data_IF_791489547247
#
_entry.id   IF_791489547247
#
_cell.length_a   1.000
_cell.length_b   1.000
_cell.length_c   1.000
_cell.angle_alpha   90.00
_cell.angle_beta   90.00
_cell.angle_gamma   90.00
#
_symmetry.space_group_name_H-M   'P 1'
#
loop_
_entity.id
_entity.type
_entity.pdbx_description
1 polymer ?
#
# COMPACT_ATOMS: atom_id res chain seq x y z
N UNK A 1 14.64 35.06 -5.97
CA UNK A 1 14.47 33.56 -5.61
C UNK A 1 15.63 32.34 -6.12
N UNK A 2 16.90 32.18 -5.46
CA UNK A 2 17.93 31.42 -6.26
C UNK A 2 17.32 30.41 -6.69
N UNK A 3 17.34 29.86 -7.96
CA UNK A 3 17.27 28.17 -8.78
C UNK A 3 18.81 28.09 -7.24
N UNK A 4 17.74 26.74 -7.03
CA UNK A 4 18.67 25.80 -6.26
C UNK A 4 19.60 25.21 -7.54
N UNK A 5 20.76 25.67 -7.53
CA UNK A 5 22.21 24.63 -8.25
C UNK A 5 22.01 23.30 -8.12
N UNK A 6 21.38 22.51 -9.06
CA UNK A 6 20.98 21.19 -9.03
C UNK A 6 22.43 20.73 -8.74
N UNK A 7 23.20 19.29 -8.24
CA UNK A 7 24.31 18.95 -7.99
C UNK A 7 24.16 18.04 -9.41
N UNK A 8 23.58 17.16 -9.40
CA UNK A 8 23.72 16.61 -10.90
C UNK A 8 22.38 17.36 -11.89
N UNK A 9 23.13 17.26 -12.70
CA UNK A 9 22.75 17.61 -14.06
C UNK A 9 21.40 16.45 -14.16
N UNK A 10 20.25 16.89 -14.57
CA UNK A 10 18.97 16.42 -15.04
C UNK A 10 17.77 17.16 -15.55
N UNK A 11 18.42 15.98 -17.05
CA UNK A 11 17.70 16.98 -18.33
C UNK A 11 16.05 15.91 -18.31
N UNK A 12 15.55 17.04 -19.50
CA UNK A 12 14.19 15.95 -19.67
C UNK A 12 14.23 14.74 -19.80
N UNK A 13 15.12 14.36 -20.89
CA UNK A 13 15.74 13.19 -21.51
C UNK A 13 15.90 11.91 -20.18
N UNK A 14 16.35 12.68 -18.95
CA UNK A 14 16.41 11.73 -17.73
C UNK A 14 15.34 11.22 -16.92
N UNK A 15 14.55 12.09 -17.02
CA UNK A 15 13.41 12.51 -16.45
C UNK A 15 12.43 11.16 -16.90
N UNK A 16 12.44 11.04 -18.61
CA UNK A 16 11.97 10.28 -19.13
C UNK A 16 12.21 8.94 -19.29
N UNK A 17 13.82 8.27 -19.22
CA UNK A 17 14.13 7.83 -18.89
C UNK A 17 14.11 7.09 -17.72
N UNK A 18 13.90 8.17 -16.41
CA UNK A 18 13.34 6.95 -14.92
C UNK A 18 11.97 6.88 -15.20
N UNK A 19 10.89 7.32 -15.97
CA UNK A 19 9.77 7.71 -16.09
C UNK A 19 9.63 6.12 -16.51
N UNK A 20 10.12 5.76 -17.53
CA UNK A 20 10.15 4.16 -18.10
C UNK A 20 10.59 3.50 -17.87
N UNK A 21 11.63 3.59 -16.85
CA UNK A 21 12.25 2.46 -16.04
C UNK A 21 11.26 1.94 -14.97
N UNK A 22 10.59 3.10 -14.38
CA UNK A 22 9.83 2.78 -13.42
C UNK A 22 8.65 2.52 -13.97
N UNK A 23 8.07 2.52 -14.84
CA UNK A 23 6.79 2.15 -15.32
C UNK A 23 7.32 0.31 -16.05
N UNK A 24 8.37 0.38 -16.43
CA UNK A 24 8.56 -0.76 -16.87
C UNK A 24 8.85 -2.37 -15.33
N UNK A 25 8.80 -1.83 -14.38
CA UNK A 25 9.18 -2.47 -12.99
C UNK A 25 8.18 -2.11 -12.50
N UNK A 26 7.31 -1.20 -12.61
CA UNK A 26 6.09 -1.35 -11.40
C UNK A 26 4.77 -0.80 -11.92
N UNK A 27 4.83 -0.89 -13.18
CA UNK A 27 3.48 0.04 -13.72
C UNK A 27 3.47 1.55 -13.32
N UNK A 28 3.81 1.92 -12.51
CA UNK A 28 4.07 3.26 -12.38
C UNK A 28 3.81 4.27 -12.86
N UNK A 29 3.19 5.14 -13.58
CA UNK A 29 3.32 6.10 -14.07
C UNK A 29 3.40 7.45 -13.61
N UNK A 30 4.45 8.08 -13.55
CA UNK A 30 4.83 9.20 -12.75
C UNK A 30 3.93 10.61 -13.59
N UNK A 31 3.77 11.52 -13.36
CA UNK A 31 3.14 12.48 -13.86
C UNK A 31 4.21 13.56 -14.37
N UNK A 32 4.22 14.22 -15.26
CA UNK A 32 5.20 15.18 -15.76
C UNK A 32 5.82 16.26 -14.58
N UNK A 33 4.77 16.63 -13.94
CA UNK A 33 4.82 17.84 -12.55
C UNK A 33 5.46 16.70 -11.58
N UNK A 34 6.18 15.74 -11.42
CA UNK A 34 6.98 14.98 -10.78
C UNK A 34 8.38 15.19 -10.72
N UNK A 35 8.97 15.85 -11.80
CA UNK A 35 10.56 16.08 -11.96
C UNK A 35 11.42 16.31 -10.82
N UNK A 36 10.92 17.63 -10.29
CA UNK A 36 11.57 17.73 -8.67
C UNK A 36 11.59 16.47 -8.03
N UNK A 37 10.70 16.57 -7.52
CA UNK A 37 10.40 14.88 -6.47
C UNK A 37 11.45 14.07 -6.47
N UNK A 38 11.44 13.30 -8.05
CA UNK A 38 12.26 12.13 -8.79
C UNK A 38 13.84 12.57 -8.23
N UNK A 39 14.34 13.88 -9.32
CA UNK A 39 15.08 14.56 -8.94
C UNK A 39 15.98 14.68 -7.22
N UNK A 40 15.36 15.47 -6.62
CA UNK A 40 15.47 15.18 -5.02
C UNK A 40 15.78 13.54 -4.33
N UNK A 41 14.54 12.63 -4.65
CA UNK A 41 14.98 11.20 -4.35
C UNK A 41 16.19 10.47 -4.89
N UNK A 42 16.51 10.57 -6.29
CA UNK A 42 17.21 10.03 -6.79
C UNK A 42 18.67 10.41 -6.65
N UNK A 43 18.49 12.24 -6.72
CA UNK A 43 20.31 11.99 -6.11
C UNK A 43 20.61 11.70 -4.64
N UNK A 44 20.03 11.28 -3.99
CA UNK A 44 20.55 10.62 -2.66
C UNK A 44 21.21 9.35 -2.94
N UNK A 45 20.55 8.80 -4.35
CA UNK A 45 20.92 7.41 -4.58
C UNK A 45 22.11 7.25 -5.36
N UNK A 46 22.29 8.41 -6.30
CA UNK A 46 23.34 8.14 -6.98
C UNK A 46 24.55 9.11 -5.75
N UNK A 47 24.25 9.66 -5.00
CA UNK A 47 25.48 10.21 -4.31
C UNK A 47 25.86 8.98 -3.11
N UNK A 48 24.73 8.09 -2.62
CA UNK A 48 25.43 7.05 -1.47
C UNK A 48 26.22 6.10 -2.42
N UNK A 49 25.74 5.64 -4.13
CA UNK A 49 26.62 4.83 -5.10
C UNK A 49 27.68 5.81 -5.41
N UNK A 50 28.03 7.16 -5.16
CA UNK A 50 29.37 7.45 -5.90
C UNK A 50 29.19 7.65 -7.78
N UNK A 51 27.76 7.94 -7.97
CA UNK A 51 27.30 7.59 -9.43
C UNK A 51 27.85 8.97 -9.97
N UNK A 52 28.39 9.27 -11.10
CA UNK A 52 28.59 10.55 -11.87
C UNK A 52 27.15 11.14 -12.41
N UNK A 53 26.03 10.72 -12.55
CA UNK A 53 24.96 11.32 -13.26
C UNK A 53 23.62 9.91 -13.71
N UNK A 54 22.34 10.83 -13.75
CA UNK A 54 21.52 9.86 -13.84
C UNK A 54 20.96 8.67 -14.62
N UNK A 55 22.04 8.82 -16.05
CA UNK A 55 22.36 7.61 -16.78
C UNK A 55 23.21 6.73 -16.55
N UNK A 56 24.28 7.06 -15.57
CA UNK A 56 25.21 6.19 -15.13
C UNK A 56 24.51 5.29 -14.40
N UNK A 57 23.56 6.17 -13.09
CA UNK A 57 22.76 5.03 -12.25
C UNK A 57 21.76 4.36 -13.04
N UNK A 58 21.11 4.75 -13.83
CA UNK A 58 19.65 4.06 -14.28
C UNK A 58 20.71 2.70 -15.01
N UNK A 59 21.92 3.05 -15.87
CA UNK A 59 22.67 1.64 -16.26
C UNK A 59 23.43 0.97 -15.78
N UNK A 60 23.80 1.19 -13.69
CA UNK A 60 23.78 0.60 -13.00
C UNK A 60 23.03 -0.32 -12.18
N UNK A 61 21.54 -0.03 -12.60
CA UNK A 61 20.53 -0.70 -12.17
C UNK A 61 20.13 -1.87 -12.65
N UNK A 62 20.59 -2.21 -14.05
CA UNK A 62 20.36 -2.92 -15.25
C UNK A 62 21.31 -4.34 -14.42
N UNK A 63 22.30 -4.27 -13.20
CA UNK A 63 23.02 -5.51 -13.80
C UNK A 63 22.69 -5.55 -11.88
N UNK A 64 22.16 -4.54 -11.23
CA UNK A 64 22.04 -4.40 -9.90
C UNK A 64 20.46 -4.82 -9.22
N UNK A 65 20.11 -5.99 -9.11
CA UNK A 65 19.05 -6.19 -8.22
C UNK A 65 18.59 -5.34 -7.00
N UNK A 66 19.52 -5.49 -6.41
CA UNK A 66 18.95 -4.62 -4.78
C UNK A 66 19.22 -3.40 -5.02
N UNK A 67 19.72 -2.69 -6.18
CA UNK A 67 19.44 -1.51 -6.54
C UNK A 67 18.08 -0.79 -6.66
N UNK A 68 17.75 -1.94 -7.92
CA UNK A 68 16.42 -1.69 -8.55
C UNK A 68 15.19 -1.42 -7.38
N UNK A 69 15.28 -2.55 -6.42
CA UNK A 69 14.77 -2.37 -5.35
C UNK A 69 15.11 -0.83 -4.25
N UNK A 70 15.80 -0.19 -4.44
CA UNK A 70 16.14 0.89 -3.71
C UNK A 70 15.36 1.80 -4.43
N UNK A 71 15.49 2.09 -5.70
CA UNK A 71 15.10 2.91 -6.84
C UNK A 71 13.65 3.17 -6.93
N UNK A 72 13.09 1.52 -6.48
CA UNK A 72 11.33 1.54 -6.56
C UNK A 72 11.27 2.22 -5.27
N UNK A 73 11.69 1.85 -4.16
CA UNK A 73 11.45 2.40 -2.76
C UNK A 73 11.25 3.93 -2.91
N UNK A 74 12.29 4.66 -3.52
CA UNK A 74 12.94 5.84 -3.44
C UNK A 74 11.40 6.49 -4.06
N UNK A 75 10.99 6.05 -5.35
CA UNK A 75 9.86 6.80 -6.13
C UNK A 75 8.41 6.24 -5.81
N UNK A 76 8.37 5.45 -4.97
CA UNK A 76 6.82 4.96 -4.91
C UNK A 76 5.68 6.05 -3.36
N UNK A 77 5.26 7.12 -3.50
CA UNK A 77 4.54 7.54 -2.26
C UNK A 77 3.42 6.67 -1.50
N UNK A 78 4.06 6.82 -0.67
CA UNK A 78 3.36 5.73 0.80
C UNK A 78 2.67 6.91 1.76
N UNK A 79 1.49 7.25 1.45
CA UNK A 79 1.03 8.14 1.85
C UNK A 79 0.04 7.45 2.74
N UNK A 80 -0.12 7.59 4.12
CA UNK A 80 -0.90 6.49 4.61
C UNK A 80 -1.54 7.15 5.82
N UNK A 81 -2.30 6.54 7.15
CA UNK A 81 -2.53 7.20 8.26
C UNK A 81 -3.59 5.63 8.60
N UNK A 82 -3.95 5.96 10.14
CA UNK A 82 -4.71 4.72 10.35
C UNK A 82 -6.27 5.04 10.31
N UNK A 83 -7.24 4.51 9.83
CA UNK A 83 -8.64 4.60 9.72
C UNK A 83 -8.86 5.92 8.99
N UNK A 84 -7.94 5.39 7.67
CA UNK A 84 -8.08 6.33 6.05
C UNK A 84 -9.25 6.35 5.51
N UNK A 85 -10.43 7.21 5.88
CA UNK A 85 -11.82 6.94 4.83
C UNK A 85 -12.35 6.07 5.69
N UNK A 86 -12.72 6.41 7.18
CA UNK A 86 -13.17 5.19 8.57
C UNK A 86 -14.26 4.45 7.97
N UNK A 87 -15.58 5.18 6.95
CA UNK A 87 -16.70 4.51 6.46
C UNK A 87 -16.35 3.03 6.44
N UNK A 88 -14.90 2.63 5.59
CA UNK A 88 -14.62 1.49 5.02
C UNK A 88 -15.03 0.67 5.95
N UNK A 89 -14.00 0.44 7.19
CA UNK A 89 -13.90 0.32 8.40
C UNK A 89 -15.24 -0.32 9.30
N UNK A 90 -16.13 1.30 9.29
CA UNK A 90 -17.73 1.05 9.62
C UNK A 90 -18.02 -0.49 9.09
N UNK A 91 -18.10 -0.18 7.57
CA UNK A 91 -18.73 -1.35 6.79
C UNK A 91 -18.13 -2.30 6.72
N UNK A 92 -16.62 -2.43 6.95
CA UNK A 92 -16.22 -4.03 7.36
C UNK A 92 -16.78 -4.46 8.53
N UNK A 93 -16.61 -3.90 9.55
CA UNK A 93 -17.15 -3.91 10.98
C UNK A 93 -18.73 -5.11 10.98
N UNK A 94 -19.41 -4.22 10.23
CA UNK A 94 -20.66 -4.62 9.99
C UNK A 94 -21.01 -5.85 8.94
N UNK A 95 -20.39 -5.87 7.89
CA UNK A 95 -20.01 -7.38 7.45
C UNK A 95 -19.55 -8.42 8.13
N UNK A 96 -18.42 -7.95 8.95
CA UNK A 96 -17.73 -9.46 9.55
C UNK A 96 -19.15 -10.10 10.61
N UNK A 97 -19.99 -9.08 11.19
CA UNK A 97 -20.90 -9.74 11.89
C UNK A 97 -22.14 -10.28 11.69
N UNK A 98 -22.58 -9.98 10.37
CA UNK A 98 -23.26 -10.36 9.48
C UNK A 98 -22.60 -12.29 8.74
N UNK A 99 -21.38 -12.16 8.10
CA UNK A 99 -21.23 -12.84 7.56
C UNK A 99 -19.59 -13.04 8.40
N UNK A 100 -19.92 -13.66 9.71
CA UNK A 100 -18.72 -14.30 10.41
C UNK A 100 -17.98 -15.62 10.29
N UNK A 101 -18.18 -16.25 8.46
CA UNK A 101 -17.42 -17.06 7.90
C UNK A 101 -16.43 -16.30 7.07
N UNK A 102 -16.66 -14.97 6.42
CA UNK A 102 -15.79 -14.23 6.15
C UNK A 102 -15.13 -13.70 6.76
N UNK A 103 -13.36 -14.38 6.78
CA UNK A 103 -12.34 -14.56 7.53
C UNK A 103 -11.09 -14.09 6.36
N UNK A 104 -10.89 -14.23 5.09
CA UNK A 104 -9.49 -13.78 4.27
C UNK A 104 -9.54 -12.62 4.07
N UNK A 105 -8.91 -11.62 4.61
CA UNK A 105 -8.47 -10.14 3.86
C UNK A 105 -7.37 -9.89 3.46
N UNK A 106 -7.70 -9.56 2.39
CA UNK A 106 -6.11 -8.88 1.30
C UNK A 106 -6.04 -7.28 1.54
N UNK A 107 -4.81 -6.91 2.09
CA UNK A 107 -4.62 -5.15 1.38
C UNK A 107 -3.58 -5.15 0.62
N UNK A 108 -4.05 -4.89 -0.70
CA UNK A 108 -3.10 -5.38 -1.42
C UNK A 108 -2.26 -4.01 -1.51
N UNK A 109 -1.93 -2.76 -0.91
CA UNK A 109 -1.22 -1.96 -1.03
C UNK A 109 -1.06 -1.42 0.24
N UNK A 110 -0.11 -2.02 1.30
CA UNK A 110 -0.59 -1.62 2.69
C UNK A 110 0.81 -0.46 3.19
N UNK A 111 1.29 0.00 2.78
CA UNK A 111 2.59 0.99 2.99
C UNK A 111 2.74 0.90 4.26
N UNK A 112 3.26 1.73 5.01
CA UNK A 112 3.25 1.62 6.61
C UNK A 112 3.20 0.93 7.68
N UNK A 113 1.88 0.29 7.30
CA UNK A 113 1.21 -0.74 7.72
C UNK A 113 -0.22 -0.62 8.69
N UNK A 114 -0.55 1.06 8.37
CA UNK A 114 -1.62 1.64 9.27
C UNK A 114 -2.79 0.79 8.25
N UNK A 115 -3.16 1.03 7.66
CA UNK A 115 -4.47 0.03 6.95
C UNK A 115 -4.37 -1.23 7.42
N UNK A 116 -3.57 -2.19 7.27
CA UNK A 116 -4.05 -3.80 7.54
C UNK A 116 -4.44 -3.61 8.81
N UNK A 117 -3.39 -2.65 9.89
CA UNK A 117 -3.68 -2.67 11.71
C UNK A 117 -4.97 -2.13 11.31
N UNK A 118 -5.83 -1.18 10.64
CA UNK A 118 -7.16 -0.77 10.86
C UNK A 118 -7.95 -1.75 10.50
N UNK A 119 -7.40 -2.85 9.67
CA UNK A 119 -8.64 -3.84 9.67
C UNK A 119 -8.34 -4.50 10.93
N UNK A 120 -7.17 -5.12 10.75
CA UNK A 120 -7.18 -5.79 12.42
C UNK A 120 -8.12 -5.43 13.43
N UNK A 121 -7.94 -4.13 13.69
CA UNK A 121 -9.06 -3.65 15.03
C UNK A 121 -10.44 -3.30 14.76
N UNK A 122 -10.31 -3.29 13.73
CA UNK A 122 -12.11 -3.65 12.86
C UNK A 122 -12.75 -5.13 13.56
N UNK A 123 -12.14 -6.21 12.57
CA UNK A 123 -12.08 -7.54 12.81
C UNK A 123 -12.16 -7.85 14.39
N UNK A 124 -11.44 -7.31 15.27
CA UNK A 124 -11.38 -7.66 16.58
C UNK A 124 -12.39 -6.72 17.27
N UNK A 125 -13.24 -5.36 16.44
CA UNK A 125 -14.14 -5.07 17.22
C UNK A 125 -15.29 -6.15 16.88
N UNK A 126 -15.22 -6.45 15.05
CA UNK A 126 -16.81 -6.95 15.52
C UNK A 126 -16.72 -7.98 16.06
N UNK A 127 -15.72 -8.90 16.23
CA UNK A 127 -15.63 -10.29 16.75
C UNK A 127 -15.86 -10.47 18.65
N UNK A 128 -15.76 -9.31 18.98
CA UNK A 128 -15.22 -9.00 20.22
C UNK A 128 -14.17 -9.66 21.08
N UNK A 129 -13.26 -9.90 20.09
CA UNK A 129 -12.19 -10.67 20.83
C UNK A 129 -10.74 -10.75 19.97
N UNK A 130 -9.53 -10.67 20.48
CA UNK A 130 -8.41 -10.56 19.93
C UNK A 130 -8.48 -12.64 18.95
N UNK A 131 -8.63 -13.04 19.60
CA UNK A 131 -8.74 -14.58 18.72
C UNK A 131 -9.43 -15.21 18.22
N UNK A 132 -9.89 -13.90 16.99
CA UNK A 132 -10.71 -13.79 16.20
C UNK A 132 -10.44 -14.71 14.75
N UNK A 133 -11.60 -15.22 13.99
CA UNK A 133 -10.67 -15.98 13.10
C UNK A 133 -10.13 -15.67 11.74
N UNK A 134 -10.24 -13.72 11.81
CA UNK A 134 -9.54 -13.27 10.57
C UNK A 134 -8.37 -13.54 10.21
N UNK A 135 -8.02 -13.79 9.16
CA UNK A 135 -6.63 -13.68 8.52
C UNK A 135 -6.27 -12.70 7.54
N UNK A 136 -5.58 -11.86 7.52
CA UNK A 136 -5.33 -10.67 6.84
C UNK A 136 -3.83 -10.89 6.19
N UNK A 137 -3.91 -10.65 4.93
CA UNK A 137 -2.44 -10.95 3.94
C UNK A 137 -2.66 -9.27 3.69
N UNK A 138 -1.06 -9.08 3.99
CA UNK A 138 -1.12 -7.09 3.36
C UNK A 138 -0.14 -7.13 2.74
N UNK A 139 0.27 -6.85 1.52
CA UNK A 139 1.12 -6.73 0.62
C UNK A 139 1.52 -5.45 -0.08
N UNK A 140 2.62 -5.55 -0.37
CA UNK A 140 3.59 -3.66 -0.95
C UNK A 140 4.54 -3.99 -1.70
N UNK A 141 4.54 -3.57 -2.84
CA UNK A 141 5.96 -3.49 -3.53
C UNK A 141 7.43 -2.90 -2.70
N UNK A 142 7.17 -2.30 -1.97
CA UNK A 142 8.48 -0.94 -0.88
C UNK A 142 8.70 -2.13 0.13
N UNK A 143 9.73 -2.75 0.06
CA UNK A 143 10.29 -4.00 1.36
C UNK A 143 10.28 -2.42 2.18
N UNK A 144 10.88 -1.43 2.36
CA UNK A 144 11.22 -0.26 3.34
C UNK A 144 9.73 -0.11 3.89
N UNK A 145 8.68 -0.08 3.52
CA UNK A 145 7.85 0.38 4.20
C UNK A 145 7.12 -0.93 4.90
N UNK A 146 6.83 -2.54 4.26
CA UNK A 146 6.94 -3.71 5.19
C UNK A 146 7.68 -3.95 5.93
N UNK A 147 9.12 -3.48 5.92
CA UNK A 147 10.05 -3.83 7.05
C UNK A 147 9.30 -2.88 8.41
N UNK A 148 8.74 -1.41 8.18
CA UNK A 148 8.23 -0.76 8.98
C UNK A 148 6.93 -1.20 9.61
N UNK A 149 5.86 -1.79 8.54
CA UNK A 149 4.70 -2.23 9.21
C UNK A 149 4.82 -3.52 9.71
N UNK A 150 5.84 -4.45 9.57
CA UNK A 150 5.78 -5.63 10.16
C UNK A 150 6.86 -5.52 12.03
N UNK A 151 7.47 -3.95 11.55
CA UNK A 151 7.83 -3.56 13.13
C UNK A 151 6.38 -3.01 14.15
N UNK A 152 5.67 -2.87 13.92
CA UNK A 152 4.21 -1.72 14.21
C UNK A 152 4.29 -1.11 14.97
N UNK A 153 5.70 -0.13 14.89
CA UNK A 153 6.22 1.04 15.75
C UNK A 153 5.57 2.41 15.02
N UNK A 154 5.26 3.12 15.38
CA UNK A 154 4.42 4.58 15.08
C UNK A 154 5.03 5.87 15.69
N UNK A 155 5.02 6.81 15.29
CA UNK A 155 5.19 8.02 16.15
C UNK A 155 3.75 7.90 17.51
N UNK A 156 3.54 8.55 18.01
CA UNK A 156 2.66 8.97 18.65
C UNK A 156 1.51 9.67 18.29
N UNK A 157 2.00 11.13 17.43
CA UNK A 157 1.06 12.07 16.63
C UNK A 157 0.31 11.14 15.47
N UNK A 158 0.81 10.08 14.71
CA UNK A 158 -0.01 9.07 13.66
C UNK A 158 -1.09 8.35 14.68
N UNK A 159 -1.15 8.52 15.72
CA UNK A 159 -2.34 7.42 16.42
C UNK A 159 -3.38 8.74 17.10
N UNK A 160 -2.92 9.71 16.80
CA UNK A 160 -3.64 11.21 17.36
C UNK A 160 -5.21 11.22 17.56
N UNK A 161 -5.69 10.78 16.18
CA UNK A 161 -6.82 11.00 15.74
C UNK A 161 -7.51 9.41 16.19
N UNK A 162 -7.25 8.64 17.02
CA UNK A 162 -7.55 7.78 17.47
C UNK A 162 -8.46 7.85 18.99
N UNK A 163 -9.22 7.06 19.35
CA UNK A 163 -9.92 7.17 20.91
C UNK A 163 -9.39 6.75 21.55
N UNK A 164 -8.91 7.27 23.42
CA UNK A 164 -8.23 6.99 24.03
C UNK A 164 -8.10 5.71 24.73
N UNK A 165 -9.18 4.80 24.86
CA UNK A 165 -10.11 3.55 24.65
C UNK A 165 -9.09 2.94 23.66
N UNK A 166 -9.17 2.90 22.25
CA UNK A 166 -8.17 2.32 21.27
C UNK A 166 -6.81 2.21 21.53
N UNK A 167 -6.48 3.39 22.04
CA UNK A 167 -4.66 3.85 22.01
C UNK A 167 -4.66 3.03 22.93
N UNK A 168 -5.45 3.12 24.59
CA UNK A 168 -5.05 1.82 25.28
C UNK A 168 -5.07 0.12 25.21
N UNK A 169 -6.36 -0.18 24.52
CA UNK A 169 -6.20 -1.37 23.91
C UNK A 169 -5.53 -2.04 23.15
N UNK A 170 -5.25 -1.35 22.10
CA UNK A 170 -4.57 -1.89 20.66
C UNK A 170 -2.79 -1.59 20.27
N UNK A 171 -2.24 -0.13 21.35
CA UNK A 171 -1.04 -0.03 21.60
C UNK A 171 -0.27 0.09 22.55
N UNK A 172 0.96 -0.25 22.84
CA UNK A 172 1.75 0.03 23.81
C UNK A 172 2.56 1.39 23.65
N UNK A 173 2.74 2.16 25.08
CA UNK A 173 3.60 3.56 24.54
C UNK A 173 4.83 2.81 25.28
N UNK A 174 5.49 3.63 24.13
CA UNK A 174 7.38 3.65 24.73
C UNK A 174 7.82 4.32 25.65
N UNK A 175 8.96 4.44 26.24
CA UNK A 175 9.58 4.89 27.18
C UNK A 175 10.84 4.90 27.20
N UNK A 176 11.37 5.65 27.67
CA UNK A 176 13.10 6.05 27.74
C UNK A 176 13.25 6.35 26.38
N UNK A 177 14.07 5.59 25.70
CA UNK A 177 14.86 5.70 24.59
C UNK A 177 13.69 5.44 23.40
N UNK A 178 12.46 5.31 23.33
CA UNK A 178 11.58 5.00 22.91
C UNK A 178 10.48 5.76 23.34
N UNK A 179 10.41 7.11 23.71
CA UNK A 179 9.47 8.16 24.59
C UNK A 179 9.21 8.47 22.92
N UNK A 180 7.61 9.32 22.79
CA UNK A 180 7.16 9.33 21.79
C UNK A 180 6.75 9.04 20.56
N UNK A 181 6.70 7.54 20.77
CA UNK A 181 6.03 6.16 20.16
C UNK A 181 5.16 5.18 20.44
N UNK A 182 4.92 4.50 20.12
CA UNK A 182 3.74 3.26 20.10
C UNK A 182 3.73 2.47 19.43
N UNK A 183 3.55 1.20 19.74
CA UNK A 183 3.64 -0.32 19.27
C UNK A 183 2.42 -0.80 19.03
N UNK A 184 2.14 -1.50 18.37
CA UNK A 184 0.57 -2.09 18.07
C UNK A 184 0.89 -3.45 18.61
N UNK A 185 -0.32 -3.76 19.44
CA UNK A 185 0.04 -5.28 20.30
C UNK A 185 0.09 -6.62 19.64
N UNK A 186 0.86 -7.30 19.98
CA UNK A 186 0.97 -8.34 19.33
C UNK A 186 0.26 -9.19 18.70
N UNK A 187 -1.13 -8.93 19.40
CA UNK A 187 -2.24 -10.11 18.76
C UNK A 187 -2.76 -9.52 17.39
N UNK A 188 -2.86 -8.07 17.23
CA UNK A 188 -2.96 -7.36 15.98
C UNK A 188 -2.06 -7.59 15.02
N UNK A 189 -0.51 -7.89 15.79
CA UNK A 189 0.41 -8.03 14.75
C UNK A 189 0.33 -9.53 14.38
N UNK A 190 0.27 -10.54 14.89
CA UNK A 190 -0.35 -11.97 14.78
C UNK A 190 -1.14 -11.78 13.40
N UNK A 191 -2.46 -11.43 13.43
CA UNK A 191 -3.38 -11.48 12.57
C UNK A 191 -3.13 -10.78 11.24
N UNK A 192 -1.73 -10.23 11.12
CA UNK A 192 -1.32 -9.70 9.79
C UNK A 192 -0.14 -10.44 9.60
N UNK A 193 -0.09 -11.08 8.13
CA UNK A 193 0.98 -11.35 7.30
C UNK A 193 1.59 -10.72 6.10
N UNK A 194 2.56 -10.02 6.63
CA UNK A 194 3.17 -8.83 5.51
C UNK A 194 3.85 -9.49 4.72
N UNK A 195 3.86 -9.38 2.87
CA UNK A 195 4.25 -10.27 1.96
C UNK A 195 5.11 -8.91 1.13
N UNK A 196 5.79 -9.18 0.61
CA UNK A 196 6.21 -8.25 -1.06
C UNK A 196 5.48 -9.16 -2.02
N UNK A 197 4.57 -7.99 -2.90
CA UNK A 197 4.01 -8.40 -4.09
C UNK A 197 3.87 -6.93 -4.79
N UNK A 198 4.18 -7.17 -5.94
CA UNK A 198 3.93 -6.16 -7.30
C UNK A 198 2.70 -6.69 -7.51
N UNK A 199 1.96 -5.76 -7.99
CA UNK A 199 0.80 -5.79 -8.63
C UNK A 199 0.94 -6.20 -9.89
N UNK A 200 1.77 -5.51 -10.87
CA UNK A 200 2.01 -5.90 -12.01
C UNK A 200 2.70 -7.37 -12.63
N UNK A 201 2.91 -8.18 -10.95
CA UNK A 201 3.64 -9.91 -11.61
C UNK A 201 2.50 -10.35 -12.69
N UNK A 202 2.62 -11.46 -12.73
CA UNK A 202 2.20 -12.14 -14.03
C UNK A 202 1.15 -13.12 -12.83
N UNK A 203 1.56 -13.37 -11.71
CA UNK A 203 0.99 -14.61 -10.44
C UNK A 203 1.41 -13.76 -9.46
N UNK A 204 0.07 -13.81 -8.44
CA UNK A 204 -0.40 -13.60 -7.21
C UNK A 204 0.05 -14.74 -6.15
N UNK A 205 1.52 -14.92 -5.23
CA UNK A 205 1.34 -16.00 -4.22
C UNK A 205 0.66 -15.25 -3.23
N UNK A 206 -0.84 -14.94 -3.65
CA UNK A 206 -1.99 -14.96 -2.77
C UNK A 206 -2.90 -15.78 -3.13
N UNK A 207 -3.54 -16.20 -1.35
CA UNK A 207 -4.60 -17.72 -1.43
C UNK A 207 -5.94 -17.09 -2.17
N UNK A 208 -6.60 -18.28 -3.06
CA UNK A 208 -7.87 -18.41 -3.43
C UNK A 208 -8.75 -17.82 -2.55
N UNK A 209 -10.46 -17.75 -2.79
CA UNK A 209 -11.15 -17.10 -1.92
C UNK A 209 -10.58 -16.29 -0.62
N UNK A 210 -10.76 -15.50 -1.31
CA UNK A 210 -10.37 -14.00 -0.28
C UNK A 210 -11.85 -13.20 -0.20
N UNK A 211 -12.26 -13.31 1.10
CA UNK A 211 -13.77 -12.17 1.23
C UNK A 211 -13.57 -11.00 1.35
N UNK A 212 -12.41 -10.45 1.15
CA UNK A 212 -12.53 -8.95 0.92
C UNK A 212 -11.37 -8.58 1.02
N UNK A 213 -11.27 -7.42 -0.16
CA UNK A 213 -10.02 -6.88 -0.64
C UNK A 213 -10.11 -5.60 -0.79
N UNK A 214 -8.91 -4.49 0.17
CA UNK A 214 -8.87 -3.52 0.35
C UNK A 214 -7.16 -2.87 -0.54
N UNK A 215 -8.03 -2.27 -1.53
CA UNK A 215 -7.17 -1.94 -3.14
C UNK A 215 -7.20 -0.50 -2.97
N UNK A 216 -6.68 0.58 -2.46
CA UNK A 216 -6.98 1.81 -2.48
C UNK A 216 -5.57 2.46 -2.60
N UNK A 217 -5.96 3.86 -3.08
CA UNK A 217 -5.28 4.44 -3.22
C UNK A 217 -4.08 4.19 -4.02
N UNK A 218 -3.98 3.56 -4.71
CA UNK A 218 -2.72 2.76 -5.77
C UNK A 218 -3.11 2.63 -6.98
N UNK A 219 -4.53 2.71 -7.63
CA UNK A 219 -4.92 2.02 -8.83
C UNK A 219 -4.42 3.42 -9.58
N UNK A 220 -4.33 4.38 -9.01
CA UNK A 220 -4.25 6.00 -9.24
C UNK A 220 -2.63 6.56 -10.02
N UNK A 221 -1.99 5.53 -9.58
CA UNK A 221 -0.73 5.56 -10.26
C UNK A 221 -0.62 4.73 -11.64
N UNK A 222 -1.48 3.75 -12.15
CA UNK A 222 -1.56 3.21 -12.87
C UNK A 222 -2.79 3.37 -14.19
N UNK A 223 -2.13 3.54 -15.45
CA UNK A 223 -2.93 3.54 -16.57
C UNK A 223 -4.15 2.65 -16.62
N UNK A 224 -5.76 3.26 -17.58
CA UNK A 224 -6.90 2.72 -17.54
C UNK A 224 -6.10 0.83 -18.00
N UNK A 225 -5.42 0.47 -19.22
CA UNK A 225 -5.18 -0.93 -19.49
C UNK A 225 -4.55 -1.67 -18.34
N UNK A 226 -3.92 -1.00 -17.66
CA UNK A 226 -2.71 -1.43 -16.40
C UNK A 226 -3.78 -1.83 -15.38
N UNK A 227 -4.89 -0.86 -15.37
CA UNK A 227 -5.69 -0.96 -14.13
C UNK A 227 -6.71 -1.68 -14.16
N UNK A 228 -7.34 -2.27 -15.52
CA UNK A 228 -8.02 -3.73 -16.10
C UNK A 228 -7.16 -4.85 -15.76
N UNK A 229 -5.95 -4.86 -16.26
CA UNK A 229 -5.25 -6.02 -15.96
C UNK A 229 -5.11 -6.71 -14.26
N UNK A 230 -4.53 -5.36 -14.00
CA UNK A 230 -4.69 -5.92 -12.86
C UNK A 230 -6.04 -5.94 -11.56
N UNK A 231 -7.02 -5.47 -12.01
CA UNK A 231 -8.50 -5.69 -11.24
C UNK A 231 -8.71 -7.55 -11.74
N UNK A 232 -8.73 -7.28 -12.99
CA UNK A 232 -8.96 -9.09 -13.56
C UNK A 232 -7.87 -10.21 -12.97
N UNK A 233 -6.97 -9.44 -12.46
CA UNK A 233 -6.17 -10.47 -11.74
C UNK A 233 -6.32 -10.53 -10.40
N UNK A 234 -6.64 -9.60 -9.34
CA UNK A 234 -7.40 -9.34 -7.98
C UNK A 234 -8.55 -10.33 -7.97
N UNK A 235 -9.45 -10.31 -9.15
CA UNK A 235 -10.59 -10.48 -8.78
C UNK A 235 -10.66 -12.61 -8.86
N UNK A 236 -9.83 -13.00 -9.88
CA UNK A 236 -9.24 -14.58 -9.95
C UNK A 236 -8.58 -15.32 -8.31
N UNK A 237 -8.66 -14.37 -7.29
CA UNK A 237 -8.46 -14.20 -6.08
C UNK A 237 -9.21 -14.27 -4.80
N UNK A 238 -10.63 -13.50 -5.03
CA UNK A 238 -11.44 -13.21 -4.90
C UNK A 238 -12.57 -14.32 -4.52
N UNK A 239 -13.23 -14.05 -3.54
CA UNK A 239 -14.49 -15.41 -3.54
C UNK A 239 -15.83 -15.13 -4.44
N UNK A 240 -17.02 -15.68 -4.45
CA UNK A 240 -18.18 -15.45 -5.11
C UNK A 240 -19.10 -14.30 -4.42
N UNK A 241 -19.12 -14.03 -3.19
CA UNK A 241 -19.66 -13.13 -2.12
C UNK A 241 -18.91 -12.46 -1.66
N UNK A 242 -17.74 -11.47 -2.31
CA UNK A 242 -16.66 -10.83 -1.38
C UNK A 242 -17.11 -9.79 -2.25
N UNK A 243 -15.64 -8.89 -1.40
CA UNK A 243 -16.09 -7.04 -1.35
C UNK A 243 -14.83 -6.86 -1.72
N UNK A 244 -14.73 -5.66 -2.93
CA UNK A 244 -13.86 -4.43 -3.23
C UNK A 244 -13.83 -3.65 -2.56
N UNK A 245 -12.78 -3.08 -1.94
CA UNK A 245 -12.58 -1.39 -1.88
C UNK A 245 -11.72 -0.94 -1.87
N UNK A 246 -11.82 0.22 -2.60
CA UNK A 246 -11.36 1.42 -3.08
C UNK A 246 -11.22 2.67 -2.64
N UNK A 247 -10.15 3.22 -2.62
CA UNK A 247 -10.10 4.67 -2.34
C UNK A 247 -11.12 5.86 -2.81
N UNK A 248 -10.81 6.70 -1.98
CA UNK A 248 -12.30 7.42 -2.51
C UNK A 248 -12.42 8.35 -4.07
N UNK A 249 -10.27 8.53 -4.60
CA UNK A 249 -10.49 8.77 -6.11
C UNK A 249 -10.47 7.84 -6.84
N UNK A 250 -10.94 6.63 -6.45
CA UNK A 250 -10.60 5.61 -7.99
C UNK A 250 -12.43 5.24 -8.25
N UNK A 251 -12.60 5.51 -9.63
CA UNK A 251 -13.62 5.16 -10.09
C UNK A 251 -13.84 4.35 -10.88
N UNK A 252 -13.76 2.66 -10.78
CA UNK A 252 -13.89 1.45 -12.15
C UNK A 252 -15.24 1.68 -12.96
N UNK A 253 -15.79 2.81 -13.35
CA UNK A 253 -16.84 2.83 -14.17
C UNK A 253 -16.38 2.19 -15.27
N UNK A 254 -15.71 2.23 -15.63
CA UNK A 254 -14.85 1.85 -16.93
C UNK A 254 -14.54 0.53 -17.04
N UNK A 255 -14.44 -0.14 -16.40
CA UNK A 255 -14.18 -1.57 -16.51
C UNK A 255 -15.62 -2.25 -15.44
N UNK A 256 -16.59 -1.63 -15.48
CA UNK A 256 -18.37 -1.86 -14.84
C UNK A 256 -18.29 -3.60 -15.16
N UNK A 257 -18.14 -3.99 -16.11
CA UNK A 257 -18.20 -5.49 -16.49
C UNK A 257 -17.82 -6.32 -15.45
N UNK A 258 -16.27 -5.84 -14.76
CA UNK A 258 -15.80 -6.51 -13.70
C UNK A 258 -16.24 -6.30 -12.09
N UNK A 259 -16.81 -4.66 -12.06
CA UNK A 259 -17.25 -4.30 -10.70
C UNK A 259 -18.70 -3.98 -10.14
N UNK A 260 -19.57 -4.32 -9.72
CA UNK A 260 -20.84 -3.83 -9.52
C UNK A 260 -20.61 -3.01 -8.28
N UNK A 261 -20.72 -1.41 -7.99
CA UNK A 261 -20.77 -0.45 -6.57
C UNK A 261 -21.86 -1.07 -5.94
N UNK A 262 -21.55 -0.94 -4.91
CA UNK A 262 -22.24 -1.19 -3.54
C UNK A 262 -22.83 -0.27 -2.82
N UNK A 263 -22.06 1.05 -2.75
CA UNK A 263 -21.55 1.60 -1.78
C UNK A 263 -20.46 2.85 -2.20
N UNK A 264 -20.32 3.44 -1.22
CA UNK A 264 -19.42 4.48 -1.29
C UNK A 264 -17.27 4.06 -1.23
N UNK A 265 -17.14 3.81 -2.45
CA UNK A 265 -16.24 2.77 -3.34
C UNK A 265 -16.13 1.51 -2.83
N UNK A 266 -16.87 0.76 -2.72
CA UNK A 266 -17.34 -0.58 -1.88
C UNK A 266 -17.91 -1.24 -3.62
N UNK A 267 -17.54 -2.00 -3.88
CA UNK A 267 -17.86 -3.04 -5.12
C UNK A 267 -17.71 -4.99 -4.73
N UNK A 268 -18.91 -5.13 -5.58
CA UNK A 268 -19.66 -6.72 -5.43
C UNK A 268 -18.03 -6.74 -7.19
N UNK A 269 -17.61 -7.96 -7.20
CA UNK A 269 -16.73 -8.41 -8.10
C UNK A 269 -17.89 -9.40 -8.88
N UNK A 270 -18.26 -8.94 -10.20
CA UNK A 270 -18.88 -9.73 -11.52
C UNK A 270 -18.16 -10.71 -11.44
N UNK A 271 -18.84 -11.82 -11.90
CA UNK A 271 -18.03 -13.45 -12.88
C UNK A 271 -19.15 -13.55 -13.70
N UNK A 272 -18.58 -13.05 -14.96
CA UNK A 272 -18.84 -13.51 -16.14
C UNK A 272 -18.68 -15.27 -16.38
#
# INVERSE_FOLDING_TARGET
MTAEKKEFAFSTADFEAVRTKLKKLTGINLADSKDSMVYSRLARRIRALRQASFLQYLNYLDNHHQEQEEFVNALTTNLTSFFRENHHFEALEAHLKKHPKSTKIWCAASSTGEEPYSIAMSAVNAFGRFNCPVEIIASDIDSKVLHTAKQGVYRIDQVRDLSTEMKKRYFHRGRGNQDGKVRVVSELRNMVHFQKLNLMDDSYSIPKNIDIVFCRNVMIYFDKPTQLTILQKIIKHMAQDSLYIAGHSENFAHVSQLLTPLGKTIYKPKRG
#
